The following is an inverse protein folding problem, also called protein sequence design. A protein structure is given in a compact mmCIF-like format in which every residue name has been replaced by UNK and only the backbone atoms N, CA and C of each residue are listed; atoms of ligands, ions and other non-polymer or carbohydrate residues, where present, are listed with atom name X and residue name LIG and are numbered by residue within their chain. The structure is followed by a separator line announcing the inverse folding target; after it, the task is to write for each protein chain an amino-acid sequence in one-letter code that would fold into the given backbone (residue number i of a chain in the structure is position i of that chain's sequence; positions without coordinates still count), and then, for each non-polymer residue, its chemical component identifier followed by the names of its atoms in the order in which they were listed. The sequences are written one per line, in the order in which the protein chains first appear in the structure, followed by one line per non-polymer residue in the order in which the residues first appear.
data_IF_794735752333
#
_entry.id   IF_794735752333
#
_cell.length_a   1.000
_cell.length_b   1.000
_cell.length_c   1.000
_cell.angle_alpha   90.00
_cell.angle_beta   90.00
_cell.angle_gamma   90.00
#
_symmetry.space_group_name_H-M   'P 1'
#
loop_
_entity.id
_entity.type
_entity.pdbx_description
1 polymer ?
#
# COMPACT_ATOMS: atom_id res chain seq x y z
N UNK A 1 25.31 3.51 6.96
CA UNK A 1 25.23 3.50 5.65
C UNK A 1 25.65 1.79 5.92
N UNK A 2 24.57 1.22 6.84
CA UNK A 2 24.28 -0.62 6.46
C UNK A 2 23.98 -1.37 5.64
N UNK A 3 24.83 -1.54 4.32
CA UNK A 3 24.58 -2.97 3.21
C UNK A 3 23.73 -3.75 3.97
N UNK A 4 22.59 -3.72 3.92
CA UNK A 4 21.52 -5.25 3.71
C UNK A 4 22.21 -6.14 2.84
N UNK A 5 22.56 -7.51 3.64
CA UNK A 5 22.50 -8.52 2.67
C UNK A 5 21.11 -8.92 2.40
N UNK A 6 20.80 -9.25 1.03
CA UNK A 6 19.58 -9.78 0.89
C UNK A 6 19.27 -11.01 1.02
N UNK A 7 20.31 -12.04 1.14
CA UNK A 7 20.54 -13.59 1.56
C UNK A 7 20.31 -13.65 2.74
N UNK A 8 19.85 -13.24 3.79
CA UNK A 8 19.74 -13.62 5.35
C UNK A 8 18.57 -12.66 5.77
N UNK A 9 17.09 -12.84 5.07
CA UNK A 9 16.24 -12.23 5.23
C UNK A 9 15.28 -13.18 5.35
N UNK A 10 14.65 -13.91 6.15
CA UNK A 10 13.22 -14.80 6.22
C UNK A 10 12.35 -14.25 5.71
N UNK A 11 11.48 -14.86 4.99
CA UNK A 11 10.00 -14.37 4.49
C UNK A 11 9.74 -13.55 5.29
N UNK A 12 9.25 -13.39 6.46
CA UNK A 12 8.52 -13.04 7.67
C UNK A 12 9.03 -11.65 7.95
N UNK A 13 10.46 -11.56 8.24
CA UNK A 13 11.07 -10.51 8.58
C UNK A 13 11.26 -9.76 6.90
N UNK A 14 10.99 -9.53 5.95
CA UNK A 14 11.03 -8.76 5.00
C UNK A 14 9.74 -8.17 5.06
N UNK A 15 8.60 -8.38 5.30
CA UNK A 15 7.38 -8.13 5.28
C UNK A 15 7.01 -6.67 6.53
N UNK A 16 7.71 -7.74 7.65
CA UNK A 16 7.67 -6.76 9.07
C UNK A 16 8.70 -5.94 9.05
N UNK A 17 9.71 -5.71 8.32
CA UNK A 17 11.04 -4.75 8.04
C UNK A 17 10.46 -3.58 7.39
N UNK A 18 9.58 -4.17 6.06
CA UNK A 18 9.00 -2.97 5.51
C UNK A 18 7.50 -2.08 6.06
N UNK A 19 6.91 -3.32 7.17
CA UNK A 19 6.26 -2.19 7.84
C UNK A 19 6.41 -1.41 9.45
N UNK A 20 8.02 -1.80 9.38
CA UNK A 20 8.60 -1.31 10.49
C UNK A 20 9.19 -0.01 9.86
N UNK A 21 9.14 0.99 8.57
CA UNK A 21 9.64 1.77 7.95
C UNK A 21 11.17 1.91 8.03
N UNK A 22 11.64 0.52 7.87
CA UNK A 22 12.80 0.19 7.99
C UNK A 22 13.48 0.57 6.37
N UNK A 23 13.02 0.73 5.52
CA UNK A 23 12.77 1.73 4.11
C UNK A 23 12.76 2.57 3.68
N UNK A 24 11.98 3.27 4.67
CA UNK A 24 11.28 4.92 4.39
C UNK A 24 12.39 5.96 4.05
N UNK A 25 13.51 5.64 4.13
CA UNK A 25 14.72 6.11 3.47
C UNK A 25 15.54 5.44 2.19
N UNK A 26 15.16 4.43 1.41
CA UNK A 26 15.00 4.09 0.63
C UNK A 26 14.30 4.30 -0.69
N UNK A 27 15.64 3.88 -2.09
CA UNK A 27 14.60 4.58 -2.88
C UNK A 27 13.40 3.51 -3.13
N UNK A 28 12.11 4.10 -4.22
CA UNK A 28 11.08 2.81 -4.35
C UNK A 28 11.91 1.76 -5.02
N UNK A 29 12.60 2.14 -6.32
CA UNK A 29 12.68 0.74 -6.63
C UNK A 29 13.68 0.02 -5.59
N UNK A 30 14.38 0.51 -4.79
CA UNK A 30 15.22 -0.59 -3.98
C UNK A 30 14.04 -1.58 -2.70
N UNK A 31 13.04 -0.70 -2.47
CA UNK A 31 12.05 -1.47 -1.69
C UNK A 31 11.71 -2.78 -2.56
N UNK A 32 10.78 -2.09 -3.90
CA UNK A 32 10.31 -3.38 -4.71
C UNK A 32 11.54 -3.83 -5.36
N UNK A 33 12.69 -3.80 -5.26
CA UNK A 33 13.33 -4.87 -5.84
C UNK A 33 13.70 -6.07 -4.75
N UNK A 34 13.40 -5.46 -3.40
CA UNK A 34 14.03 -6.80 -2.53
C UNK A 34 12.47 -7.84 -2.27
N UNK A 35 10.93 -6.80 -2.47
CA UNK A 35 10.07 -7.18 -2.44
C UNK A 35 9.96 -8.37 -3.74
N UNK A 36 10.49 -7.80 -4.68
CA UNK A 36 10.31 -9.01 -5.90
C UNK A 36 11.26 -10.48 -5.16
N UNK A 37 12.27 -9.65 -5.33
CA UNK A 37 13.25 -11.03 -5.04
C UNK A 37 12.39 -12.13 -3.66
N UNK A 38 12.13 -11.59 -2.90
CA UNK A 38 11.31 -12.59 -2.13
C UNK A 38 10.28 -13.17 -2.13
N UNK A 39 9.53 -12.57 -3.39
CA UNK A 39 8.39 -13.64 -3.97
C UNK A 39 9.13 -14.63 -5.08
N UNK A 40 10.77 -14.46 -5.12
CA UNK A 40 11.32 -15.25 -5.82
C UNK A 40 11.68 -14.96 -7.36
N UNK A 41 11.31 -13.76 -7.36
CA UNK A 41 10.97 -12.83 -9.12
C UNK A 41 12.26 -12.72 -9.19
N UNK A 42 13.20 -13.29 -10.17
CA UNK A 42 14.74 -12.55 -10.02
C UNK A 42 15.05 -11.43 -11.11
N UNK A 43 13.66 -11.44 -12.04
CA UNK A 43 13.83 -10.35 -13.22
C UNK A 43 12.51 -10.14 -13.66
N UNK A 44 11.42 -9.33 -13.17
CA UNK A 44 10.12 -9.27 -13.40
C UNK A 44 10.12 -8.21 -14.73
N UNK A 45 10.72 -8.49 -15.75
CA UNK A 45 9.99 -7.57 -16.94
C UNK A 45 8.91 -7.36 -17.53
N UNK A 46 7.68 -8.16 -16.33
CA UNK A 46 6.18 -8.13 -16.93
C UNK A 46 5.90 -8.47 -15.56
N UNK A 47 5.63 -7.95 -14.08
CA UNK A 47 4.88 -8.65 -12.65
C UNK A 47 3.27 -9.79 -13.33
N UNK A 48 3.28 -9.93 -14.63
CA UNK A 48 1.61 -10.47 -15.19
C UNK A 48 1.90 -12.14 -14.43
N UNK A 49 3.34 -12.78 -14.56
CA UNK A 49 2.96 -13.43 -13.90
C UNK A 49 3.48 -13.76 -11.86
N UNK A 50 3.45 -12.70 -11.32
CA UNK A 50 3.32 -12.75 -10.08
C UNK A 50 1.53 -13.08 -9.68
N UNK A 51 1.37 -13.88 -8.83
CA UNK A 51 0.31 -13.83 -8.61
C UNK A 51 0.13 -13.80 -6.75
N UNK A 52 0.87 -13.58 -6.31
CA UNK A 52 0.89 -12.81 -4.87
C UNK A 52 0.90 -11.93 -4.36
N UNK A 53 -0.76 -12.14 -3.74
CA UNK A 53 -1.60 -10.64 -3.51
C UNK A 53 -0.61 -9.79 -2.47
N UNK A 54 -0.02 -10.46 -1.87
CA UNK A 54 1.09 -9.74 -0.54
C UNK A 54 1.86 -8.84 -1.24
N UNK A 55 2.41 -9.22 -2.39
CA UNK A 55 3.14 -8.68 -3.35
C UNK A 55 2.83 -7.13 -3.61
N UNK A 56 1.55 -7.28 -4.08
CA UNK A 56 0.70 -6.29 -4.93
C UNK A 56 0.51 -5.60 -3.84
N UNK A 57 -0.42 -5.79 -2.66
CA UNK A 57 -0.05 -4.78 -1.71
C UNK A 57 0.82 -4.28 -1.15
N UNK A 58 1.98 -4.74 -0.94
CA UNK A 58 3.24 -4.08 -0.27
C UNK A 58 3.81 -3.24 -1.55
N UNK A 59 3.55 -3.64 -2.85
CA UNK A 59 3.89 -2.67 -3.94
C UNK A 59 3.09 -1.34 -4.07
N UNK A 60 1.72 -1.40 -4.00
CA UNK A 60 0.98 -0.08 -4.35
C UNK A 60 1.38 0.53 -2.87
N UNK A 61 1.19 -0.49 -2.01
CA UNK A 61 1.35 0.47 -0.51
C UNK A 61 2.93 1.87 -0.44
N UNK A 62 3.80 1.06 -0.97
CA UNK A 62 5.17 1.57 -1.01
C UNK A 62 5.44 2.73 -2.05
N UNK A 63 4.68 2.51 -3.16
CA UNK A 63 4.27 3.54 -4.16
C UNK A 63 3.40 5.11 -3.71
N UNK A 64 2.39 4.46 -2.64
CA UNK A 64 1.65 5.50 -2.45
C UNK A 64 2.40 6.09 -1.32
N UNK A 65 3.61 5.61 -0.32
CA UNK A 65 3.77 6.35 1.15
C UNK A 65 4.91 7.18 0.17
N UNK A 66 6.05 7.00 -0.97
CA UNK A 66 6.94 7.77 -1.49
C UNK A 66 6.25 8.87 -2.77
N UNK A 67 5.41 8.44 -3.02
CA UNK A 67 4.60 9.83 -3.69
C UNK A 67 4.06 10.98 -2.63
N UNK A 68 3.73 10.47 -1.18
CA UNK A 68 3.51 11.66 -0.15
C UNK A 68 4.59 11.50 0.58
N UNK A 69 5.66 11.11 0.99
CA UNK A 69 7.02 11.29 0.85
C UNK A 69 7.83 12.92 0.28
N UNK A 70 7.44 12.68 -1.07
CA UNK A 70 8.23 13.75 -2.34
C UNK A 70 7.39 14.81 -1.99
N UNK A 71 5.96 14.63 -1.70
CA UNK A 71 5.32 16.52 -1.47
C UNK A 71 5.44 16.84 -0.23
N UNK A 72 5.68 15.83 0.92
CA UNK A 72 6.04 16.17 2.47
C UNK A 72 7.24 15.90 2.98
N UNK A 73 7.86 16.29 4.08
CA UNK A 73 8.90 16.19 4.72
C UNK A 73 8.61 14.68 5.40
N UNK A 74 6.93 14.65 6.03
CA UNK A 74 6.92 13.17 6.61
C UNK A 74 5.42 12.44 5.65
N UNK A 75 5.61 11.81 5.61
CA UNK A 75 4.45 11.09 4.56
C UNK A 75 2.99 10.79 5.76
N UNK A 76 2.48 11.45 5.45
CA UNK A 76 1.27 11.90 6.04
C UNK A 76 -0.31 12.14 4.99
N UNK A 77 -1.32 11.65 5.28
CA UNK A 77 -2.62 12.20 4.03
C UNK A 77 -3.23 13.26 5.21
N UNK A 78 -3.46 14.00 4.08
CA UNK A 78 -4.04 15.22 4.48
C UNK A 78 -5.35 15.97 3.64
N UNK A 79 -6.32 16.23 4.33
CA UNK A 79 -7.44 16.45 3.34
C UNK A 79 -7.57 17.78 3.14
N UNK A 80 -7.48 18.55 1.95
CA UNK A 80 -7.21 19.94 2.28
C UNK A 80 -8.69 20.95 2.53
N UNK A 81 -9.37 20.32 2.54
CA UNK A 81 -11.31 20.57 3.28
C UNK A 81 -11.35 20.31 4.45
N UNK A 82 -10.46 19.78 5.53
CA UNK A 82 -10.98 18.98 7.11
C UNK A 82 -9.69 19.42 7.54
N UNK A 83 -9.76 19.94 8.78
CA UNK A 83 -8.55 19.88 9.89
C UNK A 83 -8.05 18.61 10.23
N UNK A 84 -7.18 17.49 9.54
CA UNK A 84 -6.72 16.70 9.95
C UNK A 84 -5.89 16.00 9.42
N UNK A 85 -4.96 15.21 9.74
CA UNK A 85 -3.86 14.92 8.96
C UNK A 85 -4.00 13.23 9.61
N UNK A 86 -3.87 12.33 8.83
CA UNK A 86 -3.20 11.01 9.11
C UNK A 86 -1.85 10.18 8.71
N UNK A 87 -0.80 9.87 9.68
CA UNK A 87 0.18 9.36 9.32
C UNK A 87 -0.45 7.90 8.60
N UNK A 88 1.10 7.79 7.49
CA UNK A 88 1.06 7.22 6.62
C UNK A 88 2.40 5.99 6.68
N UNK A 89 2.08 5.13 7.50
CA UNK A 89 2.96 4.52 7.61
C UNK A 89 2.60 2.86 6.36
N UNK A 90 4.01 2.19 5.97
CA UNK A 90 3.33 1.12 5.18
C UNK A 90 2.26 0.10 5.82
N UNK A 91 2.85 0.08 7.39
CA UNK A 91 1.39 -0.90 8.32
C UNK A 91 0.22 -0.50 7.82
N UNK A 92 -0.02 0.75 8.13
CA UNK A 92 -1.39 1.69 8.13
C UNK A 92 -1.87 0.74 7.16
N UNK A 93 -1.36 1.90 6.20
CA UNK A 93 -1.72 1.63 4.36
C UNK A 93 -2.09 0.49 4.04
N UNK A 94 -1.46 -0.41 4.50
CA UNK A 94 -1.21 -2.20 3.93
C UNK A 94 -2.80 -3.06 5.23
N UNK A 95 -2.73 -2.49 6.32
CA UNK A 95 -4.04 -2.43 7.20
C UNK A 95 -5.31 -2.23 6.85
N UNK A 96 -5.26 -1.31 5.94
CA UNK A 96 -6.23 -0.05 5.49
C UNK A 96 -7.11 -1.23 4.18
N UNK A 97 -5.95 -1.37 2.97
CA UNK A 97 -6.18 -1.77 1.96
C UNK A 97 -7.00 -3.55 2.38
N UNK A 98 -6.24 -4.08 3.53
CA UNK A 98 -6.95 -5.45 3.93
C UNK A 98 -8.43 -5.68 4.17
N UNK A 99 -8.51 -3.89 4.55
CA UNK A 99 -10.11 -4.03 5.91
C UNK A 99 -10.97 -3.59 4.54
N UNK A 100 -10.89 -2.58 3.93
CA UNK A 100 -11.54 -1.98 3.05
C UNK A 100 -11.71 -2.02 1.39
N UNK A 101 -10.34 -2.81 0.59
CA UNK A 101 -10.56 -3.13 -0.45
C UNK A 101 -10.67 -5.26 -0.46
N UNK A 102 -9.52 -5.56 0.30
CA UNK A 102 -9.70 -6.44 -0.57
C UNK A 102 -11.03 -8.09 0.95
N UNK A 103 -11.20 -7.53 1.89
CA UNK A 103 -12.55 -7.85 3.03
C UNK A 103 -13.49 -7.99 1.33
N UNK A 104 -13.86 -6.61 1.18
CA UNK A 104 -15.01 -6.42 0.58
C UNK A 104 -15.44 -7.52 -1.12
N UNK A 105 -14.39 -7.31 -1.25
CA UNK A 105 -13.80 -8.15 -2.77
C UNK A 105 -14.14 -9.57 -2.57
N UNK A 106 -13.47 -10.48 -1.77
CA UNK A 106 -13.60 -11.60 -0.56
C UNK A 106 -15.03 -11.66 -0.50
N UNK A 107 -15.63 -10.60 0.11
CA UNK A 107 -16.86 -10.84 0.63
C UNK A 107 -18.24 -11.50 -0.93
N UNK A 108 -18.03 -10.33 -1.96
CA UNK A 108 -18.86 -10.11 -3.13
C UNK A 108 -18.05 -11.74 -4.11
N UNK A 109 -17.11 -11.99 -4.29
CA UNK A 109 -16.96 -12.97 -5.14
C UNK A 109 -16.47 -14.61 -4.51
N UNK A 110 -16.32 -14.69 -3.48
CA UNK A 110 -16.55 -16.21 -2.21
C UNK A 110 -15.04 -16.24 -2.81
N UNK A 111 -14.27 -17.52 -1.79
CA UNK A 111 -13.19 -18.03 -2.12
C UNK A 111 -12.32 -18.16 -3.24
N UNK A 112 -13.24 -18.55 -4.43
CA UNK A 112 -12.68 -19.21 -5.71
C UNK A 112 -11.86 -18.46 -6.50
N UNK A 113 -13.24 -17.45 -6.39
CA UNK A 113 -12.33 -16.18 -7.28
C UNK A 113 -11.50 -15.04 -6.70
N UNK A 114 -11.72 -14.97 -5.07
CA UNK A 114 -11.25 -13.90 -4.54
C UNK A 114 -9.60 -13.19 -4.86
N UNK A 115 -8.62 -14.17 -4.93
CA UNK A 115 -7.60 -14.09 -5.19
C UNK A 115 -7.12 -13.37 -6.59
N UNK A 116 -7.76 -14.22 -7.36
CA UNK A 116 -7.83 -13.72 -9.28
C UNK A 116 -8.20 -12.52 -8.80
N UNK A 117 -9.64 -11.64 -8.52
CA UNK A 117 -9.65 -10.32 -8.63
C UNK A 117 -9.23 -8.98 -7.89
N UNK A 118 -8.59 -9.67 -6.60
CA UNK A 118 -7.69 -8.82 -5.73
C UNK A 118 -7.03 -8.60 -6.38
N UNK A 119 -6.12 -9.47 -7.47
CA UNK A 119 -4.49 -9.20 -7.96
C UNK A 119 -4.91 -8.04 -9.38
N UNK A 120 -6.11 -8.46 -9.84
CA UNK A 120 -6.94 -7.92 -11.05
C UNK A 120 -7.23 -6.18 -10.65
N UNK A 121 -7.51 -6.53 -9.66
CA UNK A 121 -7.98 -4.91 -8.65
C UNK A 121 -6.57 -3.76 -8.97
N UNK A 122 -5.54 -4.75 -8.08
CA UNK A 122 -4.26 -3.90 -7.70
C UNK A 122 -3.56 -3.56 -9.38
N UNK A 123 -3.51 -4.93 -10.58
CA UNK A 123 -2.84 -4.41 -11.51
C UNK A 123 -3.28 -3.38 -12.15
N UNK A 124 -4.71 -3.19 -11.80
CA UNK A 124 -5.48 -1.91 -12.14
C UNK A 124 -4.59 -0.16 -11.62
N UNK A 125 -4.49 -0.52 -10.19
CA UNK A 125 -3.83 0.85 -9.75
C UNK A 125 -2.38 0.41 -10.17
N UNK A 126 -1.47 0.17 -11.41
CA UNK A 126 -0.06 0.19 -11.25
C UNK A 126 -0.38 0.83 -13.22
N UNK A 127 0.66 1.50 -12.86
CA UNK A 127 1.04 1.85 -14.26
C UNK A 127 2.69 2.06 -14.70
N UNK A 128 3.12 1.60 -15.32
CA UNK A 128 4.05 1.25 -16.36
C UNK A 128 4.57 2.53 -17.03
N UNK A 129 5.75 2.73 -16.57
CA UNK A 129 6.76 4.37 -17.03
C UNK A 129 7.10 4.16 -18.07
N UNK A 130 7.72 5.43 -19.20
CA UNK A 130 8.44 4.90 -20.14
C UNK A 130 9.73 4.88 -19.18
N UNK A 131 10.50 3.23 -19.79
CA UNK A 131 11.80 2.84 -18.94
C UNK A 131 11.46 1.78 -18.40
N UNK A 132 10.43 1.29 -17.78
CA UNK A 132 9.67 0.27 -17.27
C UNK A 132 10.17 0.36 -15.46
N UNK A 133 9.49 1.90 -15.02
CA UNK A 133 9.47 1.93 -13.97
C UNK A 133 7.86 2.17 -13.45
N UNK A 134 7.84 1.35 -12.36
CA UNK A 134 6.18 0.89 -12.20
C UNK A 134 6.03 2.35 -11.40
N UNK A 135 4.51 2.71 -11.25
CA UNK A 135 3.77 3.64 -10.83
C UNK A 135 2.19 3.58 -10.50
N UNK A 136 1.99 4.46 -9.43
CA UNK A 136 0.49 4.48 -9.29
C UNK A 136 -0.19 4.60 -10.47
N UNK A 137 -1.18 4.28 -11.53
CA UNK A 137 -1.85 4.74 -11.96
C UNK A 137 -3.18 5.90 -11.65
N UNK A 138 -3.75 6.78 -12.61
CA UNK A 138 -4.54 7.36 -11.84
C UNK A 138 -5.18 6.65 -10.95
N UNK A 139 -5.96 5.71 -11.36
CA UNK A 139 -6.95 5.06 -10.85
C UNK A 139 -6.57 4.59 -9.43
N UNK A 140 -5.44 4.12 -9.40
CA UNK A 140 -4.80 3.74 -8.20
C UNK A 140 -4.62 5.06 -7.01
N UNK A 141 -4.03 6.01 -7.70
CA UNK A 141 -4.29 7.29 -6.82
C UNK A 141 -5.48 7.50 -6.59
N UNK A 142 -6.30 7.87 -6.91
CA UNK A 142 -7.86 8.31 -6.89
C UNK A 142 -8.31 6.73 -5.62
N UNK A 143 -8.34 5.57 -5.70
CA UNK A 143 -8.47 5.00 -4.35
C UNK A 143 -8.10 4.92 -3.50
N UNK A 144 -6.69 4.86 -3.44
CA UNK A 144 -6.07 5.13 -2.19
C UNK A 144 -6.48 6.67 -1.72
N UNK A 145 -6.52 7.79 -2.48
CA UNK A 145 -7.52 8.78 -2.11
C UNK A 145 -8.56 8.70 -1.37
N UNK A 146 -9.55 7.94 -2.00
CA UNK A 146 -10.99 8.08 -1.45
C UNK A 146 -10.98 7.07 0.12
N UNK A 147 -10.25 6.32 0.02
CA UNK A 147 -10.07 4.97 1.36
C UNK A 147 -9.29 5.62 2.30
N UNK A 148 -8.60 6.37 2.05
CA UNK A 148 -7.57 7.22 3.32
C UNK A 148 -8.30 8.75 3.91
N UNK A 149 -9.53 9.08 2.65
CA UNK A 149 -10.49 10.06 2.99
C UNK A 149 -11.22 9.75 3.68
N UNK A 150 -12.09 8.39 3.52
CA UNK A 150 -13.21 8.01 4.27
C UNK A 150 -13.14 7.40 5.42
N UNK A 151 -11.67 6.89 6.13
CA UNK A 151 -11.23 6.86 7.45
C UNK A 151 -10.87 8.23 8.19
N UNK A 152 -9.98 9.26 7.53
CA UNK A 152 -10.07 10.48 8.20
C UNK A 152 -11.08 11.23 8.65
N UNK A 153 -11.92 10.82 7.42
CA UNK A 153 -14.02 11.64 8.23
C UNK A 153 -14.20 10.39 9.53
N UNK A 154 -14.38 9.23 9.29
CA UNK A 154 -14.82 8.57 10.08
C UNK A 154 -14.08 9.10 11.77
N UNK A 155 -12.27 9.03 11.30
CA UNK A 155 -11.44 9.34 12.90
C UNK A 155 -11.70 11.38 13.25
N UNK A 156 -12.19 11.40 12.66
CA UNK A 156 -13.04 13.07 12.69
C UNK A 156 -14.11 13.13 13.23
N UNK A 157 -15.25 12.46 12.96
CA UNK A 157 -16.82 12.38 12.63
C UNK A 157 -17.19 11.19 13.62
N UNK A 158 -16.73 10.75 13.47
CA UNK A 158 -17.10 9.06 14.45
C UNK A 158 -17.00 9.12 15.56
N UNK A 159 -15.80 10.25 16.24
CA UNK A 159 -15.76 10.70 17.98
C UNK A 159 -16.84 11.00 17.82
N UNK A 160 -17.12 12.45 16.76
CA UNK A 160 -17.99 13.54 17.10
C UNK A 160 -19.85 12.64 17.62
N UNK A 161 -19.83 11.44 16.56
CA UNK A 161 -21.40 10.36 17.04
C UNK A 161 -21.00 9.89 18.39
N UNK A 162 -19.96 9.28 18.87
CA UNK A 162 -19.80 9.00 19.35
C UNK A 162 -20.13 10.01 20.98
N UNK A 163 -19.47 10.94 21.17
CA UNK A 163 -20.10 11.62 22.02
C UNK A 163 -21.78 12.62 22.29
N UNK A 164 -22.52 12.63 21.17
CA UNK A 164 -23.61 12.82 20.66
C UNK A 164 -24.90 11.44 21.41
N UNK A 165 -24.58 10.31 21.70
CA UNK A 165 -25.28 9.51 22.35
C UNK A 165 -25.27 9.16 23.70
N UNK A 166 -24.61 10.44 24.41
CA UNK A 166 -25.00 10.01 26.17
C UNK A 166 -25.52 11.71 26.62
N UNK A 167 -26.90 11.84 26.26
CA UNK A 167 -27.81 12.62 26.72
C UNK A 167 -29.54 12.37 26.83
#
# INVERSE_FOLDING_TARGET
MTRLNPDNIRDVDLLASVDSGEFDGSTPSAVLMLLAKWIGVQECKVYADVTDIRFFRALVTQLWIINHSHAYEEPVFITGDQPGSLPLTPANVRGVLISDLEAPIAKRYGAEQTEAEIRNFYLQMLAYGQGGEITLSPFGVEVLTEIHRAILQDAIYGNSRAKRGLH
#
